data_IF_420128915579
#
_entry.id   IF_420128915579
#
_cell.length_a   1.000
_cell.length_b   1.000
_cell.length_c   1.000
_cell.angle_alpha   90.00
_cell.angle_beta   90.00
_cell.angle_gamma   90.00
#
_symmetry.space_group_name_H-M   'P 1'
#
loop_
_entity.id
_entity.type
_entity.pdbx_description
1 polymer ?
#
# COMPACT_ATOMS: atom_id res chain seq x y z
N UNK A 1 24.34 -16.84 1.22
CA UNK A 1 24.15 -15.05 1.92
C UNK A 1 24.49 -14.20 0.74
N UNK A 2 22.99 -13.68 0.09
CA UNK A 2 23.01 -12.50 -0.82
C UNK A 2 22.97 -11.55 0.26
N UNK A 3 24.00 -10.81 -0.07
CA UNK A 3 24.02 -9.85 1.18
C UNK A 3 23.09 -8.32 1.01
N UNK A 4 22.21 -8.11 1.37
CA UNK A 4 21.43 -7.12 0.98
C UNK A 4 21.81 -5.91 0.58
N UNK A 5 21.80 -5.07 -0.50
CA UNK A 5 22.89 -4.16 -0.90
C UNK A 5 22.47 -3.04 -0.49
N UNK A 6 23.21 -2.75 0.58
CA UNK A 6 22.74 -1.35 1.14
C UNK A 6 21.89 -0.35 0.67
N UNK A 7 22.15 -0.13 -1.05
CA UNK A 7 21.30 0.74 -1.39
C UNK A 7 20.21 0.10 -1.40
N UNK A 8 20.06 -0.40 -1.59
CA UNK A 8 17.84 -1.45 -1.74
C UNK A 8 17.48 -1.07 -0.46
N UNK A 9 18.25 -1.63 0.38
CA UNK A 9 17.82 -1.70 2.15
C UNK A 9 17.72 0.19 2.10
N UNK A 10 18.44 0.86 1.86
CA UNK A 10 17.83 2.54 2.26
C UNK A 10 16.94 2.96 1.13
N UNK A 11 16.69 2.43 -0.06
CA UNK A 11 15.62 2.91 -0.97
C UNK A 11 14.52 2.58 -0.05
N UNK A 12 14.29 1.52 0.32
CA UNK A 12 13.12 0.55 0.95
C UNK A 12 13.22 1.34 2.27
N UNK A 13 13.83 2.05 3.31
CA UNK A 13 13.82 2.33 4.27
C UNK A 13 13.11 4.15 3.97
N UNK A 14 13.65 4.78 3.28
CA UNK A 14 13.34 6.14 2.79
C UNK A 14 11.57 5.87 2.25
N UNK A 15 11.02 5.09 1.50
CA UNK A 15 10.10 4.62 0.94
C UNK A 15 9.18 4.35 2.09
N UNK A 16 9.60 3.56 2.92
CA UNK A 16 8.55 3.16 3.98
C UNK A 16 8.53 4.55 4.79
N UNK A 17 9.57 5.02 5.52
CA UNK A 17 8.95 6.28 6.12
C UNK A 17 8.03 7.38 5.10
N UNK A 18 8.16 7.60 4.10
CA UNK A 18 6.99 8.26 3.51
C UNK A 18 6.21 7.54 3.39
N UNK A 19 6.14 6.52 3.11
CA UNK A 19 4.48 6.07 3.13
C UNK A 19 3.89 6.05 4.89
N UNK A 20 4.59 5.50 5.73
CA UNK A 20 4.33 5.98 7.02
C UNK A 20 4.04 7.20 7.52
N UNK A 21 4.69 8.50 6.71
CA UNK A 21 4.60 9.22 6.97
C UNK A 21 3.29 10.64 6.55
N UNK A 22 3.17 9.50 5.05
CA UNK A 22 2.02 9.87 4.34
C UNK A 22 0.77 9.23 5.36
N UNK A 23 0.64 8.39 5.67
CA UNK A 23 -0.71 7.38 6.73
C UNK A 23 -1.17 8.22 7.55
N UNK A 24 0.08 8.63 8.53
CA UNK A 24 -0.03 9.63 9.62
C UNK A 24 -0.19 10.44 9.23
N UNK A 25 -0.22 11.46 8.03
CA UNK A 25 -0.40 12.90 8.05
C UNK A 25 -2.22 12.62 7.27
N UNK A 26 -2.49 11.53 6.79
CA UNK A 26 -3.77 11.51 6.08
C UNK A 26 -4.79 11.18 7.27
N UNK A 27 -4.46 10.74 8.50
CA UNK A 27 -5.34 10.18 10.07
C UNK A 27 -5.25 11.58 10.48
N UNK A 28 -4.14 12.41 10.98
CA UNK A 28 -4.34 13.50 11.70
C UNK A 28 -4.58 14.75 10.85
N UNK A 29 -5.01 14.96 9.65
CA UNK A 29 -5.60 15.95 8.89
C UNK A 29 -7.18 15.79 9.23
N UNK A 30 -7.62 17.39 9.34
CA UNK A 30 -8.96 17.55 9.28
C UNK A 30 -9.48 17.80 8.50
N UNK A 31 -8.94 18.51 7.44
CA UNK A 31 -9.64 18.42 5.82
C UNK A 31 -9.72 17.22 5.09
N UNK A 32 -10.74 16.58 4.83
CA UNK A 32 -10.68 15.86 3.87
C UNK A 32 -9.98 16.13 2.51
N UNK A 33 -9.65 16.86 1.86
CA UNK A 33 -9.15 17.18 0.78
C UNK A 33 -7.13 17.21 1.09
N UNK A 34 -6.86 17.38 2.08
CA UNK A 34 -5.55 17.06 2.08
C UNK A 34 -5.25 15.63 2.65
N UNK A 35 -6.49 15.15 3.18
CA UNK A 35 -6.44 13.48 3.69
C UNK A 35 -6.30 12.98 2.38
N UNK A 36 -6.91 13.51 1.12
CA UNK A 36 -7.03 12.57 -0.10
C UNK A 36 -5.21 13.31 -0.74
N UNK A 37 -5.23 14.35 -0.79
CA UNK A 37 -3.82 14.09 -1.06
C UNK A 37 -2.71 13.48 -0.54
N UNK A 38 -2.82 12.96 0.79
CA UNK A 38 -1.93 12.38 1.38
C UNK A 38 -2.22 10.37 1.37
N UNK A 39 -3.27 10.55 0.45
CA UNK A 39 -3.96 9.01 0.68
C UNK A 39 -3.33 8.95 -1.32
N UNK A 40 -3.07 9.58 -1.93
CA UNK A 40 -2.81 9.89 -3.43
C UNK A 40 -1.07 9.35 -3.44
N UNK A 41 -0.12 10.37 -2.24
CA UNK A 41 0.98 10.08 -1.93
C UNK A 41 1.59 8.98 -2.04
N UNK A 42 0.69 8.10 -0.93
CA UNK A 42 0.58 6.86 -0.60
C UNK A 42 0.72 6.11 -1.36
N UNK A 43 -0.44 6.04 -2.33
CA UNK A 43 -0.42 5.38 -3.52
C UNK A 43 0.63 5.28 -5.12
N UNK A 44 1.42 6.04 -4.65
CA UNK A 44 2.84 6.62 -5.42
C UNK A 44 3.73 5.77 -4.81
N UNK A 45 3.64 6.09 -3.30
CA UNK A 45 5.43 4.78 -3.03
C UNK A 45 4.78 3.39 -3.16
N UNK A 46 3.41 3.15 -2.77
CA UNK A 46 3.15 1.81 -3.45
C UNK A 46 3.49 1.22 -4.49
N UNK A 47 3.25 2.28 -5.38
CA UNK A 47 3.39 1.70 -7.09
C UNK A 47 4.91 1.60 -7.34
N UNK A 48 6.07 2.33 -6.33
CA UNK A 48 7.45 2.97 -6.16
C UNK A 48 7.67 1.24 -5.70
N UNK A 49 6.99 0.61 -4.95
CA UNK A 49 7.28 -0.93 -4.24
C UNK A 49 7.31 -2.02 -5.13
N UNK A 50 6.45 -1.55 -5.94
CA UNK A 50 6.00 -2.58 -7.22
C UNK A 50 6.77 -2.49 -7.70
N UNK A 51 7.16 -1.60 -8.61
CA UNK A 51 8.46 -1.41 -9.61
C UNK A 51 9.55 -1.46 -8.74
N UNK A 52 9.92 -1.80 -7.86
CA UNK A 52 11.00 -2.36 -7.06
C UNK A 52 11.12 -3.65 -6.85
N UNK A 53 10.08 -4.28 -6.74
CA UNK A 53 9.58 -5.94 -6.10
C UNK A 53 9.54 -6.73 -7.81
N UNK A 54 10.14 -5.84 -9.23
CA UNK A 54 10.07 -6.51 -10.01
C UNK A 54 8.40 -6.68 -10.51
N UNK A 55 7.65 -6.04 -10.33
CA UNK A 55 5.64 -5.86 -10.61
C UNK A 55 5.18 -4.80 -11.51
N UNK A 56 5.72 -4.33 -12.65
CA UNK A 56 5.96 -3.16 -13.42
C UNK A 56 4.68 -3.31 -13.84
N UNK A 57 3.72 -4.55 -14.16
CA UNK A 57 2.51 -4.34 -14.69
C UNK A 57 1.65 -3.99 -13.66
N UNK A 58 1.45 -4.37 -12.07
CA UNK A 58 0.75 -4.00 -10.85
C UNK A 58 1.26 -2.56 -10.33
N UNK A 59 2.13 -1.86 -10.64
CA UNK A 59 2.70 -0.52 -10.65
C UNK A 59 2.09 0.47 -11.58
N UNK A 60 1.72 0.23 -13.23
CA UNK A 60 1.15 0.94 -14.13
C UNK A 60 -0.21 0.59 -13.62
N UNK A 61 -0.49 -0.61 -13.36
CA UNK A 61 -2.11 -0.63 -12.61
C UNK A 61 -2.46 0.33 -11.93
N UNK A 62 -1.91 0.47 -10.44
CA UNK A 62 -1.49 1.03 -9.10
C UNK A 62 -1.51 2.53 -9.55
N UNK A 63 -1.22 3.11 -10.53
CA UNK A 63 -0.92 4.45 -10.83
C UNK A 63 -2.67 4.64 -11.72
N UNK A 64 -2.47 4.01 -12.77
CA UNK A 64 -3.10 4.54 -13.42
C UNK A 64 -4.87 4.18 -13.13
N UNK A 65 -5.32 3.11 -12.20
CA UNK A 65 -6.70 3.09 -11.65
C UNK A 65 -6.89 3.64 -10.13
N UNK A 66 -6.17 3.14 -9.66
CA UNK A 66 -6.28 4.23 -8.04
C UNK A 66 -5.51 5.76 -8.40
N UNK A 67 -4.31 6.02 -8.26
CA UNK A 67 -4.29 7.24 -8.70
C UNK A 67 -4.39 7.83 -8.93
N UNK A 68 -4.58 7.65 -10.59
CA UNK A 68 -5.76 8.09 -11.58
C UNK A 68 -6.88 8.45 -11.76
N UNK A 69 -7.47 7.24 -11.29
CA UNK A 69 -9.14 7.10 -12.19
C UNK A 69 -9.95 7.54 -11.02
N UNK A 70 -9.26 6.66 -9.94
CA UNK A 70 -10.33 6.72 -8.70
C UNK A 70 -10.00 7.08 -7.54
N UNK A 71 -8.97 8.20 -7.42
CA UNK A 71 -8.74 8.84 -6.66
C UNK A 71 -9.07 10.63 -7.31
N UNK A 72 -8.76 11.11 -8.27
CA UNK A 72 -9.38 11.71 -9.29
C UNK A 72 -11.15 12.05 -8.91
N UNK A 73 -11.91 10.85 -9.41
CA UNK A 73 -13.30 10.92 -9.09
C UNK A 73 -13.44 11.00 -7.78
N UNK A 74 -12.72 10.91 -6.79
CA UNK A 74 -12.54 10.54 -4.81
C UNK A 74 -12.57 12.30 -4.74
N UNK A 75 -11.22 12.97 -5.12
CA UNK A 75 -11.38 14.12 -5.02
C UNK A 75 -12.13 14.90 -5.67
N UNK A 76 -12.93 14.71 -6.61
CA UNK A 76 -14.10 15.84 -7.21
C UNK A 76 -15.19 15.61 -6.70
N UNK A 77 -15.52 13.98 -5.96
CA UNK A 77 -16.56 14.47 -4.92
C UNK A 77 -16.43 15.20 -3.94
N UNK A 78 -15.51 14.82 -3.09
CA UNK A 78 -15.13 15.45 -1.89
C UNK A 78 -15.43 17.22 -2.43
N UNK A 79 -14.70 17.44 -3.28
CA UNK A 79 -14.70 19.06 -3.96
C UNK A 79 -16.54 19.75 -4.21
N UNK A 80 -17.16 18.78 -4.82
CA UNK A 80 -18.40 18.89 -5.01
C UNK A 80 -19.36 19.32 -3.50
N UNK A 81 -19.00 18.28 -2.58
CA UNK A 81 -20.08 17.74 -1.22
C UNK A 81 -19.28 19.05 -0.34
N UNK A 82 -18.09 19.89 -0.57
CA UNK A 82 -17.72 20.66 0.12
C UNK A 82 -16.78 20.01 1.45
N UNK A 83 -15.54 20.45 1.74
CA UNK A 83 -14.86 20.11 2.39
C UNK A 83 -15.27 20.53 3.88
N UNK A 84 -16.49 19.67 4.08
CA UNK A 84 -17.16 19.95 5.48
C UNK A 84 -16.28 19.45 6.80
N UNK A 85 -15.49 20.15 7.43
CA UNK A 85 -14.88 20.00 8.73
C UNK A 85 -15.51 19.25 9.54
N UNK A 86 -15.30 17.60 9.47
CA UNK A 86 -15.42 16.74 10.69
C UNK A 86 -15.78 17.31 12.26
N UNK A 87 -17.06 18.05 12.69
CA UNK A 87 -17.07 18.30 13.69
C UNK A 87 -16.98 17.34 14.72
N UNK A 88 -15.83 17.02 14.94
CA UNK A 88 -15.77 16.50 16.22
C UNK A 88 -17.03 16.09 17.22
N UNK A 89 -17.88 15.70 17.24
CA UNK A 89 -18.69 15.04 18.01
C UNK A 89 -17.85 14.23 18.79
N UNK A 90 -17.43 14.31 20.09
CA UNK A 90 -16.74 13.14 20.81
C UNK A 90 -17.99 12.91 21.34
N UNK A 91 -18.40 11.78 21.21
CA UNK A 91 -19.03 10.67 20.97
C UNK A 91 -17.73 9.65 21.63
N UNK A 92 -17.00 9.30 22.79
CA UNK A 92 -15.86 9.17 23.05
C UNK A 92 -15.95 8.02 23.98
N UNK A 93 -16.76 6.67 23.10
CA UNK A 93 -17.21 5.43 23.90
C UNK A 93 -16.00 5.15 24.50
N UNK A 94 -15.76 5.01 26.02
CA UNK A 94 -14.96 5.14 26.51
C UNK A 94 -13.90 3.67 26.37
N UNK A 95 -14.42 2.66 25.78
CA UNK A 95 -13.81 1.14 25.68
C UNK A 95 -13.69 1.41 24.39
N UNK A 96 -13.85 2.13 23.17
CA UNK A 96 -12.63 2.13 21.92
C UNK A 96 -11.66 2.23 22.20
N UNK A 97 -11.32 2.81 22.86
CA UNK A 97 -9.79 3.29 23.24
C UNK A 97 -8.71 2.00 23.84
N UNK A 98 -9.10 1.07 24.53
CA UNK A 98 -8.46 -0.03 25.11
C UNK A 98 -8.86 -1.20 24.00
N UNK A 99 -9.86 -1.39 23.60
CA UNK A 99 -10.28 -2.21 22.62
C UNK A 99 -9.38 -2.19 21.08
N UNK A 100 -8.92 -0.47 20.53
CA UNK A 100 -8.09 -0.53 19.37
C UNK A 100 -6.46 -0.64 19.71
N UNK A 101 -6.18 -0.61 20.94
CA UNK A 101 -5.02 -0.56 21.45
C UNK A 101 -4.79 -2.08 21.64
N UNK A 102 -5.42 -3.25 21.97
CA UNK A 102 -5.42 -4.11 21.89
C UNK A 102 -5.26 -4.65 20.64
N UNK A 103 -6.09 -4.13 19.88
CA UNK A 103 -6.38 -4.91 17.87
C UNK A 103 -5.21 -4.67 17.46
N UNK A 104 -4.08 -3.63 18.03
CA UNK A 104 -3.03 -3.01 16.60
C UNK A 104 -2.06 -3.80 17.75
N UNK A 105 -2.02 -3.84 19.28
CA UNK A 105 -1.46 -4.98 19.90
C UNK A 105 -0.99 -6.69 19.12
N UNK A 106 -2.11 -7.01 18.58
CA UNK A 106 -2.43 -8.23 18.50
C UNK A 106 -1.72 -8.05 16.96
N UNK A 107 -2.12 -7.48 15.88
CA UNK A 107 -1.91 -7.27 14.66
C UNK A 107 -0.27 -6.84 14.51
N UNK A 108 0.09 -6.28 15.41
CA UNK A 108 1.64 -6.08 15.50
C UNK A 108 2.54 -7.42 16.13
N UNK A 109 1.74 -8.17 16.70
CA UNK A 109 2.56 -9.76 17.46
C UNK A 109 2.58 -10.35 16.17
N UNK A 110 1.19 -10.54 16.40
CA UNK A 110 1.14 -11.87 15.09
C UNK A 110 1.88 -11.58 13.88
N UNK A 111 2.14 -10.37 13.03
CA UNK A 111 3.21 -9.66 11.99
C UNK A 111 4.64 -10.25 12.67
N UNK A 112 5.15 -9.54 13.81
CA UNK A 112 6.26 -9.89 14.47
C UNK A 112 6.45 -11.51 14.41
N UNK A 113 5.86 -12.39 14.60
CA UNK A 113 5.58 -13.48 14.79
C UNK A 113 5.45 -14.31 13.36
N UNK A 114 5.08 -14.20 12.27
CA UNK A 114 5.31 -14.42 10.89
C UNK A 114 6.56 -14.40 10.85
N UNK A 115 7.17 -12.93 10.86
CA UNK A 115 8.10 -12.52 10.03
C UNK A 115 9.14 -12.94 10.80
N UNK A 116 9.30 -13.40 11.87
CA UNK A 116 10.62 -13.82 12.93
C UNK A 116 10.35 -15.68 12.51
N UNK A 117 9.26 -16.31 12.09
CA UNK A 117 9.16 -17.53 12.47
C UNK A 117 9.26 -18.05 10.32
N UNK A 118 9.19 -16.83 9.66
CA UNK A 118 9.57 -17.38 8.48
C UNK A 118 11.13 -17.61 7.99
N UNK A 119 12.26 -17.91 8.72
CA UNK A 119 13.40 -18.00 8.25
C UNK A 119 13.98 -19.61 7.92
N UNK A 120 12.66 -20.40 8.59
CA UNK A 120 12.99 -21.76 7.49
C UNK A 120 12.06 -22.19 6.42
N UNK A 121 11.10 -21.64 6.03
CA UNK A 121 10.52 -21.78 4.39
C UNK A 121 11.56 -21.49 3.56
N UNK A 122 12.12 -21.53 2.66
CA UNK A 122 13.01 -21.66 1.59
C UNK A 122 12.42 -20.80 0.88
N UNK A 123 12.79 -20.03 -0.21
CA UNK A 123 12.86 -19.48 -1.00
C UNK A 123 11.95 -20.05 -2.26
N UNK A 124 10.59 -20.78 -2.07
CA UNK A 124 9.80 -21.48 -3.01
C UNK A 124 9.23 -20.82 -4.46
N UNK A 125 9.82 -19.40 -4.25
CA UNK A 125 9.29 -18.58 -5.28
C UNK A 125 10.62 -17.92 -5.98
N UNK A 126 11.66 -18.14 -5.63
CA UNK A 126 12.78 -17.60 -6.37
C UNK A 126 13.48 -17.51 -7.94
N UNK A 127 13.02 -18.49 -8.48
CA UNK A 127 13.28 -18.88 -10.39
C UNK A 127 11.69 -18.03 -10.58
N UNK A 128 12.04 -16.76 -11.30
CA UNK A 128 11.57 -16.07 -12.57
C UNK A 128 10.24 -15.56 -12.04
N UNK A 129 10.41 -15.07 -11.34
CA UNK A 129 8.84 -13.87 -10.69
C UNK A 129 9.43 -12.35 -11.45
N UNK A 130 10.20 -11.78 -11.94
CA UNK A 130 10.53 -10.97 -12.79
C UNK A 130 10.29 -11.46 -14.25
N UNK A 131 10.05 -12.43 -14.46
CA UNK A 131 9.10 -12.91 -15.59
C UNK A 131 7.96 -12.57 -16.27
N UNK A 132 7.02 -12.64 -14.50
CA UNK A 132 5.56 -12.60 -14.45
C UNK A 132 5.08 -11.59 -14.17
N UNK A 133 6.01 -10.14 -13.19
CA UNK A 133 5.47 -9.29 -13.25
C UNK A 133 5.50 -8.15 -14.92
N UNK A 134 5.74 -8.58 -15.52
CA UNK A 134 6.08 -7.74 -17.12
C UNK A 134 4.56 -7.91 -17.61
N UNK A 135 3.83 -6.78 -18.74
CA UNK A 135 3.04 -6.64 -18.84
C UNK A 135 2.91 -7.43 -19.89
N UNK A 136 3.97 -8.09 -20.51
CA UNK A 136 4.01 -8.96 -21.87
C UNK A 136 3.28 -10.79 -21.46
N UNK A 137 4.41 -10.79 -19.98
CA UNK A 137 4.12 -12.08 -19.96
C UNK A 137 2.86 -12.23 -18.82
N UNK A 138 2.10 -10.85 -18.67
CA UNK A 138 0.36 -11.11 -18.22
C UNK A 138 -0.25 -11.55 -19.49
N UNK A 139 -0.29 -10.89 -20.40
CA UNK A 139 -0.80 -11.18 -21.39
C UNK A 139 -0.83 -12.16 -22.20
N UNK A 140 0.26 -12.67 -22.26
CA UNK A 140 1.01 -14.29 -22.64
C UNK A 140 0.34 -15.13 -22.02
N UNK A 141 -0.14 -15.49 -20.58
CA UNK A 141 -1.03 -16.18 -19.59
C UNK A 141 -2.42 -16.19 -19.94
N UNK A 142 -2.75 -15.11 -19.70
CA UNK A 142 -4.35 -14.46 -20.27
C UNK A 142 -4.78 -15.07 -21.82
N UNK A 143 -3.94 -15.23 -22.77
CA UNK A 143 -4.11 -14.85 -23.91
C UNK A 143 -3.80 -16.29 -24.72
N UNK A 144 -2.70 -17.35 -24.22
CA UNK A 144 -2.15 -18.41 -24.42
C UNK A 144 -2.95 -19.79 -23.58
N UNK A 145 -3.21 -19.76 -22.31
CA UNK A 145 -3.29 -20.38 -21.57
C UNK A 145 -4.30 -20.74 -20.41
N UNK A 146 -5.47 -19.32 -20.20
CA UNK A 146 -6.57 -18.84 -19.77
C UNK A 146 -7.15 -18.42 -20.87
N UNK A 147 -7.49 -18.68 -21.84
CA UNK A 147 -8.35 -18.65 -23.09
C UNK A 147 -9.68 -19.11 -22.75
N UNK A 148 -10.63 -18.53 -22.14
CA UNK A 148 -11.59 -18.48 -21.79
C UNK A 148 -12.57 -19.80 -22.76
N UNK A 149 -13.35 -20.63 -22.69
CA UNK A 149 -13.82 -21.35 -24.05
C UNK A 149 -15.03 -20.25 -24.20
#
# INVERSE_FOLDING_TARGET
MTGLNISEVAVFAILAIIAISAALGMLLSNNSVYSALFLVVNFGVVATFYVILGAPFIAMAQVTVYAGAIMVLFLFVIMLLGAERIQKSRHDLPWQRPMSIVLIALLLTVTFYVVVNQNDSGPLLSQNLTSYGSPSAVGQLLFQEYILP
#
